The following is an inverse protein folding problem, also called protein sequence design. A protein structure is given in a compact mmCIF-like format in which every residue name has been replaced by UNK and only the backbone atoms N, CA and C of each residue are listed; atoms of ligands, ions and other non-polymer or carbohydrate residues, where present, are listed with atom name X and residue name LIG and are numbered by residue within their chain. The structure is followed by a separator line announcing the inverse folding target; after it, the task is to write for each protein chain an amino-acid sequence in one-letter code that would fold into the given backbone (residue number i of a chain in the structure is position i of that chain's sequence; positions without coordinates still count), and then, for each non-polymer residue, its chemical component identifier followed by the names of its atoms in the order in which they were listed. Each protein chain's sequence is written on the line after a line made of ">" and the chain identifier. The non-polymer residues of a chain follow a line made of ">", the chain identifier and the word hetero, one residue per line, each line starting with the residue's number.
data_IF_610560451998
#
_entry.id   IF_610560451998
#
_cell.length_a   1.000
_cell.length_b   1.000
_cell.length_c   1.000
_cell.angle_alpha   90.00
_cell.angle_beta   90.00
_cell.angle_gamma   90.00
#
_symmetry.space_group_name_H-M   'P 1'
#
loop_
_entity.id
_entity.type
_entity.pdbx_description
1 polymer ?
#
# COMPACT_ATOMS: atom_id res chain seq x y z
N UNK A 1 -5.67 65.50 2.32
CA UNK A 1 -6.75 65.37 2.87
C UNK A 1 -6.32 63.61 2.44
N UNK A 2 -6.33 62.67 3.65
CA UNK A 2 -6.52 61.65 4.16
C UNK A 2 -7.59 60.83 3.01
N UNK A 3 -7.22 59.71 2.65
CA UNK A 3 -8.15 58.37 2.75
C UNK A 3 -6.93 57.25 1.82
N UNK A 4 -6.30 56.61 2.50
CA UNK A 4 -6.19 55.11 2.94
C UNK A 4 -6.85 53.64 2.31
N UNK A 5 -5.72 52.89 2.30
CA UNK A 5 -5.80 51.77 1.94
C UNK A 5 -7.41 50.96 1.89
N UNK A 6 -7.15 49.87 0.70
CA UNK A 6 -7.84 48.30 0.90
C UNK A 6 -8.06 48.15 -0.16
N UNK A 7 -6.85 46.99 -1.39
CA UNK A 7 -7.48 46.17 -2.15
C UNK A 7 -6.10 44.66 -2.09
N UNK A 8 -6.58 44.58 -0.69
CA UNK A 8 -5.54 42.95 -0.23
C UNK A 8 -6.48 41.96 -0.55
N UNK A 9 -6.33 41.15 -1.19
CA UNK A 9 -6.63 39.44 -0.91
C UNK A 9 -8.21 39.19 -1.15
N UNK A 10 -8.38 38.71 -2.46
CA UNK A 10 -9.62 37.77 -2.53
C UNK A 10 -9.55 36.46 -4.25
N UNK A 11 -8.38 36.05 -3.94
CA UNK A 11 -8.09 35.27 -5.20
C UNK A 11 -7.19 33.93 -4.79
N UNK A 12 -7.62 33.73 -3.14
CA UNK A 12 -7.34 31.97 -2.90
C UNK A 12 -7.90 31.58 -2.12
N UNK A 13 -8.93 31.36 -2.18
CA UNK A 13 -10.26 30.66 -1.87
C UNK A 13 -11.24 29.60 -2.75
N UNK A 14 -10.66 29.16 -4.36
CA UNK A 14 -11.43 27.97 -4.04
C UNK A 14 -10.59 26.27 -4.39
N UNK A 15 -9.89 26.01 -3.38
CA UNK A 15 -9.63 24.69 -3.44
C UNK A 15 -10.53 24.21 -2.36
N UNK A 16 -11.03 22.63 -2.69
CA UNK A 16 -11.40 21.61 -2.11
C UNK A 16 -12.72 22.13 -1.46
N UNK A 17 -13.12 21.42 -2.78
CA UNK A 17 -14.67 20.84 -3.24
C UNK A 17 -14.42 19.76 -4.14
N UNK A 18 -13.54 18.88 -4.00
CA UNK A 18 -13.49 17.71 -4.89
C UNK A 18 -14.46 16.46 -4.00
N UNK A 19 -15.30 15.82 -4.18
CA UNK A 19 -15.68 14.85 -3.25
C UNK A 19 -14.67 13.65 -4.11
N UNK A 20 -13.57 12.91 -3.18
CA UNK A 20 -12.91 11.83 -3.75
C UNK A 20 -13.16 10.84 -2.82
N UNK A 21 -13.57 9.74 -3.79
CA UNK A 21 -13.63 8.11 -3.28
C UNK A 21 -12.10 7.32 -2.56
N UNK A 22 -11.39 6.88 -2.57
CA UNK A 22 -10.12 6.34 -2.60
C UNK A 22 -9.45 4.95 -1.52
N UNK A 23 -8.67 4.03 -2.47
CA UNK A 23 -7.95 2.98 -2.37
C UNK A 23 -6.51 2.88 -2.66
N UNK A 24 -5.42 3.36 -1.32
CA UNK A 24 -4.24 3.28 -1.84
C UNK A 24 -2.93 2.36 -2.10
N UNK A 25 -2.29 2.43 -2.29
CA UNK A 25 -0.95 1.52 -2.54
C UNK A 25 0.28 1.68 -2.42
N UNK A 26 1.76 1.14 -1.89
CA UNK A 26 2.63 1.12 -1.99
C UNK A 26 3.20 0.29 -2.11
N UNK A 27 4.63 -0.30 -2.56
CA UNK A 27 5.26 -1.64 -2.92
C UNK A 27 6.24 -1.38 -1.99
N UNK A 28 6.25 -0.91 -1.21
CA UNK A 28 7.48 -0.78 0.04
C UNK A 28 6.95 0.20 1.25
N UNK A 29 6.71 0.04 2.62
CA UNK A 29 6.69 0.77 3.42
C UNK A 29 8.34 1.56 4.19
N UNK A 30 8.40 2.71 4.45
CA UNK A 30 9.75 3.07 5.06
C UNK A 30 8.76 4.84 5.65
N UNK A 31 8.46 4.95 6.93
CA UNK A 31 7.56 6.04 7.54
C UNK A 31 8.78 7.27 7.58
N UNK A 32 9.68 7.36 7.03
CA UNK A 32 10.38 9.10 6.58
C UNK A 32 9.32 9.30 5.45
N UNK A 33 9.76 8.44 4.50
CA UNK A 33 9.16 8.76 2.97
C UNK A 33 7.44 8.16 2.65
N UNK A 34 6.95 7.46 3.92
CA UNK A 34 5.51 7.57 3.60
C UNK A 34 5.02 8.58 4.00
N UNK A 35 5.53 9.28 5.29
CA UNK A 35 5.24 10.81 5.98
C UNK A 35 5.29 11.45 4.95
N UNK A 36 5.94 11.63 3.82
CA UNK A 36 6.10 12.79 2.80
C UNK A 36 5.51 12.00 1.30
N UNK A 37 4.33 11.47 1.39
CA UNK A 37 3.47 10.66 0.57
C UNK A 37 4.05 9.45 0.13
N UNK A 38 4.97 9.53 0.50
CA UNK A 38 5.86 8.00 -0.06
C UNK A 38 6.95 8.47 -1.31
N UNK A 39 7.39 9.98 -1.16
CA UNK A 39 8.37 10.53 -1.86
C UNK A 39 9.72 9.46 -1.31
N UNK A 40 10.42 9.38 -2.37
CA UNK A 40 11.90 8.97 -1.64
C UNK A 40 13.01 8.78 -2.97
N UNK A 41 12.90 9.14 -4.30
CA UNK A 41 13.30 8.54 -5.46
C UNK A 41 14.82 9.07 -5.82
N UNK A 42 14.51 10.41 -5.34
CA UNK A 42 15.75 11.27 -5.07
C UNK A 42 16.09 12.08 -3.70
N UNK A 43 15.24 12.04 -2.36
CA UNK A 43 15.00 12.20 -1.35
C UNK A 43 15.38 11.44 -0.02
N UNK A 44 15.33 10.18 -0.35
CA UNK A 44 15.75 8.94 0.20
C UNK A 44 17.16 9.29 1.17
N UNK A 45 17.22 8.42 2.77
CA UNK A 45 18.68 8.33 3.50
C UNK A 45 19.05 7.62 2.78
N UNK A 46 20.10 7.34 2.99
CA UNK A 46 20.75 6.07 2.39
C UNK A 46 21.01 5.04 2.92
N UNK A 47 20.77 4.94 3.95
CA UNK A 47 20.32 3.57 4.79
C UNK A 47 18.68 2.84 4.66
N UNK A 48 18.19 3.55 3.84
CA UNK A 48 17.18 3.19 3.21
C UNK A 48 16.57 2.96 2.15
N UNK A 49 17.80 3.88 0.85
CA UNK A 49 17.92 3.31 -0.40
C UNK A 49 17.63 3.03 -1.27
N UNK A 50 17.85 0.83 -0.96
CA UNK A 50 17.58 -0.40 -0.93
C UNK A 50 16.08 -0.75 -1.36
N UNK A 51 15.53 0.07 -0.59
CA UNK A 51 13.75 0.21 -0.67
C UNK A 51 12.96 0.54 -1.92
N UNK A 52 13.74 1.99 -2.15
CA UNK A 52 13.74 3.09 -2.89
C UNK A 52 14.32 3.03 -4.43
N UNK A 53 15.45 4.11 -4.23
CA UNK A 53 16.18 4.04 -5.19
C UNK A 53 17.71 3.49 -5.20
N UNK A 54 18.27 2.63 -5.37
CA UNK A 54 19.56 2.36 -5.00
C UNK A 54 20.60 2.89 -5.43
N UNK A 55 20.84 4.04 -6.21
CA UNK A 55 21.54 5.09 -6.42
C UNK A 55 22.03 5.96 -4.93
N UNK A 56 20.85 6.18 -4.93
CA UNK A 56 20.84 6.84 -2.74
C UNK A 56 21.97 6.20 -2.26
N UNK A 57 22.26 5.47 -2.52
CA UNK A 57 23.62 4.69 -1.30
C UNK A 57 24.61 5.46 -1.25
N UNK A 58 25.09 5.99 -2.38
CA UNK A 58 26.18 6.62 -2.61
C UNK A 58 26.14 7.99 -1.83
N UNK A 59 24.79 8.47 -1.54
CA UNK A 59 24.66 9.95 -0.78
C UNK A 59 25.00 9.63 1.06
N UNK A 60 25.79 8.68 1.68
CA UNK A 60 26.12 8.85 2.82
C UNK A 60 27.01 9.73 3.71
N UNK A 61 26.87 10.26 4.58
CA UNK A 61 27.82 11.15 5.21
C UNK A 61 29.34 10.23 5.29
N UNK A 62 30.19 11.41 5.29
CA UNK A 62 31.74 11.35 5.17
C UNK A 62 32.27 10.24 6.70
N UNK A 63 31.12 10.41 7.91
CA UNK A 63 31.14 10.12 9.28
C UNK A 63 30.09 8.80 9.23
N UNK A 64 29.53 8.24 8.34
CA UNK A 64 28.62 7.39 8.17
C UNK A 64 29.29 5.76 7.92
N UNK A 65 29.99 4.70 8.69
CA UNK A 65 30.58 3.71 8.96
C UNK A 65 29.57 2.49 8.31
N UNK A 66 28.09 2.67 8.88
CA UNK A 66 27.46 1.48 8.94
C UNK A 66 25.75 2.07 9.20
N UNK A 67 24.79 1.24 8.07
CA UNK A 67 23.25 2.10 9.06
C UNK A 67 22.98 0.35 9.12
N UNK A 68 21.78 0.46 9.94
CA UNK A 68 20.91 -0.78 10.37
C UNK A 68 19.88 -0.34 10.51
N UNK A 69 18.68 -0.36 9.42
CA UNK A 69 17.48 0.12 9.45
C UNK A 69 16.50 -1.58 9.98
N UNK A 70 16.10 -1.98 11.45
CA UNK A 70 15.35 -2.71 11.62
C UNK A 70 14.20 -2.81 12.79
N UNK A 71 13.24 -3.06 13.50
CA UNK A 71 12.18 -3.19 12.48
C UNK A 71 11.73 -1.99 11.02
N UNK A 72 11.40 -2.19 10.50
CA UNK A 72 10.02 -0.77 9.69
C UNK A 72 8.89 -1.93 9.30
N UNK A 73 8.01 -1.85 9.94
CA UNK A 73 6.23 -1.99 9.91
C UNK A 73 5.41 -1.31 9.16
N UNK A 74 5.05 -1.52 8.64
CA UNK A 74 3.87 -1.00 7.75
C UNK A 74 2.47 -1.49 7.66
N UNK A 75 1.09 -0.63 8.32
CA UNK A 75 0.39 -1.38 7.82
C UNK A 75 -0.62 -0.16 7.05
N UNK A 76 -1.96 -0.57 6.14
CA UNK A 76 -2.53 0.15 5.61
C UNK A 76 -4.47 -0.41 5.47
N UNK A 77 -4.69 -0.03 5.97
CA UNK A 77 -6.44 -0.74 5.67
C UNK A 77 -7.42 0.35 5.09
N UNK A 78 -8.05 0.24 4.10
CA UNK A 78 -9.22 0.85 3.24
C UNK A 78 -10.22 -0.28 3.57
N UNK A 79 -11.33 0.40 4.30
CA UNK A 79 -12.62 -0.13 4.87
C UNK A 79 -13.64 0.60 4.81
N UNK A 80 -14.05 1.65 3.44
CA UNK A 80 -15.16 2.17 3.31
C UNK A 80 -16.19 1.71 3.91
N UNK A 81 -16.62 0.36 4.13
CA UNK A 81 -18.23 -0.52 4.24
C UNK A 81 -17.90 -1.15 5.76
N UNK A 82 -17.44 -1.15 6.37
CA UNK A 82 -16.49 -1.70 7.90
C UNK A 82 -17.05 -3.16 7.89
N UNK A 83 -15.90 -4.30 6.96
CA UNK A 83 -15.87 -5.07 6.32
C UNK A 83 -15.95 -6.21 7.53
N UNK A 84 -15.17 -5.94 8.84
CA UNK A 84 -14.88 -6.65 10.09
C UNK A 84 -15.94 -7.06 10.55
N UNK A 85 -17.38 -5.79 10.82
CA UNK A 85 -18.50 -5.76 11.37
C UNK A 85 -19.49 -6.58 10.77
N UNK A 86 -19.11 -6.94 9.08
CA UNK A 86 -20.44 -7.20 8.12
C UNK A 86 -20.19 -8.79 7.72
N UNK A 87 -18.81 -9.13 7.51
CA UNK A 87 -18.56 -10.57 7.49
C UNK A 87 -19.20 -11.81 9.19
N UNK A 88 -18.64 -11.19 9.39
CA UNK A 88 -19.66 -12.04 10.62
C UNK A 88 -20.81 -11.78 10.98
N UNK A 89 -21.68 -10.88 10.77
CA UNK A 89 -22.77 -10.65 10.82
C UNK A 89 -23.74 -11.75 9.64
N UNK A 90 -23.37 -11.36 8.07
CA UNK A 90 -23.54 -12.37 7.29
C UNK A 90 -23.35 -13.56 7.63
N UNK A 91 -22.51 -14.54 8.16
CA UNK A 91 -22.66 -15.71 8.23
C UNK A 91 -23.64 -16.09 9.56
N UNK A 92 -23.58 -15.13 10.62
CA UNK A 92 -24.84 -15.45 11.82
C UNK A 92 -25.90 -15.29 11.29
N UNK A 93 -26.26 -14.09 10.18
CA UNK A 93 -28.13 -14.08 9.25
C UNK A 93 -28.21 -15.15 8.90
N UNK A 94 -27.29 -15.96 8.19
CA UNK A 94 -27.22 -17.26 7.63
C UNK A 94 -28.04 -18.46 8.41
N UNK A 95 -26.83 -18.67 9.41
CA UNK A 95 -27.40 -19.75 10.55
C UNK A 95 -28.76 -19.47 11.15
N UNK A 96 -29.17 -18.09 11.12
CA UNK A 96 -30.24 -17.51 11.75
C UNK A 96 -31.78 -18.22 10.75
N UNK A 97 -31.13 -18.19 9.34
CA UNK A 97 -31.54 -18.31 8.23
C UNK A 97 -32.19 -19.85 8.35
N UNK A 98 -30.86 -20.15 8.24
CA UNK A 98 -30.91 -21.82 8.19
C UNK A 98 -31.64 -22.69 9.28
N UNK A 99 -31.70 -22.32 10.64
CA UNK A 99 -32.03 -22.48 11.65
C UNK A 99 -33.72 -22.32 11.66
N UNK A 100 -33.88 -21.10 11.12
CA UNK A 100 -35.63 -21.08 10.39
C UNK A 100 -36.23 -21.61 10.17
N UNK A 101 -35.75 -22.24 8.77
CA UNK A 101 -36.07 -22.94 7.63
C UNK A 101 -36.31 -24.18 8.37
N UNK A 102 -35.30 -24.65 9.23
CA UNK A 102 -34.99 -26.23 9.72
C UNK A 102 -36.33 -26.53 10.36
N UNK A 103 -36.51 -25.49 11.60
CA UNK A 103 -37.35 -24.97 12.86
C UNK A 103 -38.80 -24.64 12.29
N UNK A 104 -38.96 -24.36 10.79
CA UNK A 104 -40.35 -23.96 10.77
C UNK A 104 -40.53 -23.05 11.19
N UNK A 105 -40.12 -22.12 11.58
CA UNK A 105 -40.29 -20.88 12.73
C UNK A 105 -39.42 -19.69 12.29
N UNK A 106 -40.38 -18.00 12.01
CA UNK A 106 -39.65 -17.20 11.57
C UNK A 106 -38.86 -16.94 10.60
N UNK A 107 -39.22 -17.77 9.41
CA UNK A 107 -38.86 -17.93 7.94
C UNK A 107 -39.08 -17.01 6.92
N UNK A 108 -40.14 -16.04 7.81
CA UNK A 108 -39.78 -15.02 6.73
C UNK A 108 -39.17 -13.77 7.31
N UNK A 109 -39.08 -13.48 8.51
CA UNK A 109 -38.27 -12.86 9.38
C UNK A 109 -36.57 -12.85 9.25
N UNK A 110 -36.33 -13.97 9.15
CA UNK A 110 -34.99 -14.17 9.26
C UNK A 110 -34.56 -13.99 7.27
N UNK A 111 -34.97 -14.53 6.40
CA UNK A 111 -34.90 -14.28 5.11
C UNK A 111 -34.86 -13.10 4.74
N UNK A 112 -35.65 -11.78 5.43
CA UNK A 112 -35.76 -10.85 5.12
C UNK A 112 -34.33 -9.76 5.61
N UNK A 113 -33.51 -9.94 6.89
CA UNK A 113 -32.54 -10.00 7.33
C UNK A 113 -31.68 -9.96 6.80
N UNK A 114 -31.47 -11.62 6.93
CA UNK A 114 -30.74 -12.14 5.17
C UNK A 114 -30.57 -11.25 3.78
N UNK A 115 -31.73 -11.13 3.22
CA UNK A 115 -31.54 -10.30 2.38
C UNK A 115 -31.31 -8.76 2.85
N UNK A 116 -31.37 -8.05 3.51
CA UNK A 116 -30.98 -6.98 4.17
C UNK A 116 -29.30 -6.57 4.29
N UNK A 117 -28.87 -7.71 4.44
CA UNK A 117 -27.39 -7.74 5.21
C UNK A 117 -26.67 -7.92 3.97
N UNK A 118 -27.57 -9.25 2.88
CA UNK A 118 -26.66 -9.44 1.24
C UNK A 118 -26.75 -8.35 0.32
N UNK A 119 -27.96 -7.55 0.89
CA UNK A 119 -27.44 -6.06 0.06
C UNK A 119 -26.47 -5.06 0.30
N UNK A 120 -26.81 -4.98 1.78
CA UNK A 120 -25.08 -4.00 2.14
C UNK A 120 -24.12 -5.07 1.62
N UNK A 121 -23.96 -6.32 1.77
CA UNK A 121 -22.74 -6.79 1.58
C UNK A 121 -22.30 -6.75 -0.27
N UNK A 122 -23.03 -6.71 -1.25
CA UNK A 122 -23.23 -6.19 -2.52
C UNK A 122 -22.11 -5.48 -2.94
N UNK A 123 -21.95 -3.91 -1.78
CA UNK A 123 -21.64 -3.02 -2.21
C UNK A 123 -20.03 -3.19 -1.95
N UNK A 124 -20.23 -4.11 -0.66
CA UNK A 124 -18.75 -4.51 0.09
C UNK A 124 -17.37 -4.58 -0.55
N UNK A 125 -16.84 -3.62 0.04
CA UNK A 125 -14.82 -4.14 -0.59
C UNK A 125 -14.04 -3.64 0.75
N UNK A 126 -13.39 -4.29 0.70
CA UNK A 126 -12.37 -3.99 1.80
C UNK A 126 -10.64 -4.44 0.91
N UNK A 127 -9.67 -3.27 1.70
CA UNK A 127 -8.01 -3.70 0.76
C UNK A 127 -7.73 -3.37 2.11
N UNK A 128 -6.74 -4.31 2.83
CA UNK A 128 -5.56 -4.22 3.30
C UNK A 128 -3.97 -4.04 2.85
N UNK A 129 -2.98 -3.59 3.37
CA UNK A 129 -1.91 -4.03 2.71
C UNK A 129 -0.95 -4.03 3.97
N UNK A 130 0.37 -4.54 4.06
CA UNK A 130 1.21 -4.27 4.76
C UNK A 130 2.16 -4.59 4.61
N UNK A 131 3.65 -4.11 5.22
CA UNK A 131 5.09 -4.15 4.59
C UNK A 131 5.93 -4.54 6.12
N UNK A 132 7.01 -5.14 5.86
CA UNK A 132 7.73 -5.10 6.94
C UNK A 132 9.21 -5.21 6.11
N UNK A 133 10.31 -4.98 6.55
CA UNK A 133 11.44 -4.48 5.75
C UNK A 133 12.84 -4.53 6.96
N UNK A 134 14.09 -4.76 6.51
CA UNK A 134 15.42 -4.92 6.99
C UNK A 134 16.15 -4.49 5.80
N UNK A 135 17.02 -3.49 6.49
CA UNK A 135 18.11 -3.02 5.58
C UNK A 135 19.38 -3.13 6.45
N UNK A 136 20.39 -3.90 5.98
CA UNK A 136 21.57 -3.51 6.52
C UNK A 136 22.54 -2.99 5.57
N UNK A 137 23.12 -1.18 5.81
CA UNK A 137 23.85 -0.64 4.24
C UNK A 137 25.29 -0.48 4.95
N UNK A 138 26.27 -0.45 4.04
CA UNK A 138 28.30 -0.29 4.05
C UNK A 138 28.14 0.89 3.29
N UNK A 139 28.41 2.12 3.40
CA UNK A 139 29.08 2.89 2.61
C UNK A 139 30.29 2.58 1.91
N UNK A 140 30.65 3.18 1.12
CA UNK A 140 31.63 2.81 0.97
C UNK A 140 32.45 3.68 -0.38
N UNK A 141 33.65 4.93 -0.32
CA UNK A 141 33.81 5.74 -1.64
C UNK A 141 34.02 5.48 -2.91
N UNK A 142 33.96 4.10 -2.98
CA UNK A 142 34.19 3.62 -4.20
C UNK A 142 32.75 2.78 -4.85
N UNK A 143 32.33 1.41 -4.12
CA UNK A 143 30.98 0.71 -4.25
C UNK A 143 30.14 0.47 -2.56
N UNK A 144 29.47 1.46 -2.91
CA UNK A 144 28.77 1.51 -1.59
C UNK A 144 27.82 -0.06 -1.63
N UNK A 145 27.26 -0.52 -0.50
CA UNK A 145 26.65 -1.88 -1.00
C UNK A 145 25.53 -1.66 0.13
N UNK A 146 24.60 -2.51 0.19
CA UNK A 146 23.08 -2.66 1.36
C UNK A 146 22.73 -4.15 0.87
N UNK A 147 22.13 -5.22 2.24
CA UNK A 147 21.88 -6.25 1.60
C UNK A 147 20.26 -5.74 2.43
N UNK A 148 18.97 -6.07 1.58
CA UNK A 148 17.70 -5.85 2.00
C UNK A 148 17.14 -7.12 2.25
N UNK A 149 16.15 -7.22 3.19
CA UNK A 149 15.17 -7.73 3.13
C UNK A 149 13.60 -7.28 3.34
N UNK A 150 12.42 -7.41 2.47
CA UNK A 150 11.41 -6.59 2.47
C UNK A 150 10.21 -7.46 2.10
N UNK A 151 9.48 -7.53 2.96
CA UNK A 151 8.49 -8.27 2.53
C UNK A 151 6.95 -7.25 2.23
N UNK A 152 6.08 -7.30 1.59
CA UNK A 152 4.69 -6.64 1.11
C UNK A 152 3.80 -7.41 0.92
N UNK A 153 2.50 -7.09 1.43
CA UNK A 153 1.25 -7.51 0.94
C UNK A 153 0.15 -6.69 1.06
N UNK A 154 -0.61 -7.54 -0.01
CA UNK A 154 -1.98 -6.76 -0.72
C UNK A 154 -2.94 -8.01 0.03
N UNK A 155 -4.36 -7.47 0.60
CA UNK A 155 -5.33 -8.49 0.78
C UNK A 155 -6.35 -7.71 0.74
N UNK A 156 -7.47 -8.14 -0.81
CA UNK A 156 -8.86 -8.03 -1.02
C UNK A 156 -9.73 -8.89 -0.55
N UNK A 157 -10.88 -8.15 0.00
CA UNK A 157 -11.85 -9.09 0.28
C UNK A 157 -12.79 -8.32 -0.55
N UNK A 158 -14.01 -9.12 -1.40
CA UNK A 158 -15.19 -8.77 -2.02
C UNK A 158 -16.76 -9.48 -1.75
N UNK A 159 -17.58 -9.01 -1.47
CA UNK A 159 -18.58 -9.76 -1.41
C UNK A 159 -19.69 -9.72 -3.05
N UNK A 160 -19.77 -10.95 -3.28
CA UNK A 160 -20.63 -10.93 -4.71
C UNK A 160 -21.83 -11.30 -4.25
N UNK A 161 -22.82 -10.96 -4.30
CA UNK A 161 -24.19 -11.14 -4.22
C UNK A 161 -25.03 -11.21 -5.42
N UNK A 162 -25.85 -12.69 -5.39
CA UNK A 162 -26.72 -12.50 -6.59
C UNK A 162 -27.91 -12.14 -6.72
N UNK A 163 -28.40 -11.55 -7.89
CA UNK A 163 -29.54 -10.92 -8.02
C UNK A 163 -30.41 -11.80 -7.32
N UNK A 164 -30.19 -13.54 -8.33
CA UNK A 164 -31.65 -14.02 -8.30
C UNK A 164 -31.57 -14.54 -6.59
N UNK A 165 -30.41 -14.57 -5.81
CA UNK A 165 -30.39 -15.03 -4.32
C UNK A 165 -31.62 -13.73 -3.45
N UNK A 166 -31.56 -12.05 -3.38
CA UNK A 166 -31.72 -11.21 -3.24
C UNK A 166 -33.57 -11.40 -3.74
N UNK A 167 -34.01 -11.45 -4.83
CA UNK A 167 -35.23 -12.09 -5.44
C UNK A 167 -35.77 -12.72 -4.61
N UNK A 168 -34.85 -14.44 -4.14
CA UNK A 168 -35.54 -15.97 -3.94
C UNK A 168 -35.79 -15.46 -2.21
N UNK A 169 -34.71 -14.80 -1.52
CA UNK A 169 -35.22 -14.23 -0.05
C UNK A 169 -36.70 -13.04 0.10
N UNK A 170 -36.43 -12.64 -1.19
CA UNK A 170 -37.80 -11.56 -1.17
C UNK A 170 -38.85 -12.38 -0.81
N UNK A 171 -38.81 -13.50 -2.01
CA UNK A 171 -40.10 -14.12 -2.55
C UNK A 171 -40.42 -15.27 -1.13
N UNK A 172 -39.10 -15.32 -0.20
CA UNK A 172 -39.52 -16.46 1.05
C UNK A 172 -39.62 -15.15 2.10
N UNK A 173 -39.52 -14.17 2.25
CA UNK A 173 -40.00 -13.31 2.57
C UNK A 173 -41.78 -12.61 2.79
N UNK A 174 -41.98 -12.92 1.97
CA UNK A 174 -43.35 -12.64 1.32
C UNK A 174 -44.62 -13.60 1.21
N UNK A 175 -43.64 -14.60 0.86
CA UNK A 175 -44.91 -16.33 1.07
C UNK A 175 -44.63 -16.24 2.54
N UNK A 176 -45.37 -17.33 3.29
CA UNK A 176 -45.03 -17.15 4.39
C UNK A 176 -44.23 -18.93 4.87
N UNK A 177 -43.42 -18.66 4.04
CA UNK A 177 -42.14 -19.36 4.36
C UNK A 177 -42.37 -20.97 3.95
N UNK A 178 -43.00 -21.71 2.76
CA UNK A 178 -43.24 -23.02 2.59
C UNK A 178 -42.14 -23.39 1.52
N UNK A 179 -41.96 -24.58 1.66
CA UNK A 179 -40.95 -25.30 0.47
C UNK A 179 -39.51 -23.96 0.08
N UNK A 180 -38.72 -23.57 1.20
CA UNK A 180 -37.31 -23.33 0.72
C UNK A 180 -36.38 -24.47 0.38
N UNK A 181 -35.87 -24.26 -0.25
CA UNK A 181 -34.36 -24.30 -0.96
C UNK A 181 -32.93 -23.84 -0.92
N UNK A 182 -32.57 -24.22 0.36
CA UNK A 182 -31.16 -23.27 0.96
C UNK A 182 -30.60 -23.25 -0.26
N UNK A 183 -30.58 -24.64 -1.14
CA UNK A 183 -28.97 -24.63 -1.83
C UNK A 183 -29.50 -24.46 -3.17
N UNK A 184 -30.46 -22.99 -3.41
CA UNK A 184 -30.41 -22.52 -4.52
C UNK A 184 -29.53 -20.83 -4.73
N UNK A 185 -29.15 -20.51 -2.89
CA UNK A 185 -28.50 -19.43 -2.82
C UNK A 185 -27.42 -19.76 -3.14
N UNK A 186 -26.37 -18.91 -3.89
CA UNK A 186 -25.51 -18.99 -4.37
C UNK A 186 -24.20 -17.29 -4.64
N UNK A 187 -24.69 -16.45 -3.48
CA UNK A 187 -23.91 -15.76 -3.03
C UNK A 187 -22.64 -15.82 -2.43
N UNK A 188 -21.25 -15.11 -3.22
CA UNK A 188 -20.14 -15.46 -2.55
C UNK A 188 -19.50 -14.53 -1.48
N UNK A 189 -18.35 -15.14 -0.96
CA UNK A 189 -17.19 -14.20 -0.24
C UNK A 189 -16.08 -14.64 -1.04
N UNK A 190 -15.04 -13.51 -2.13
CA UNK A 190 -13.78 -13.19 -2.59
C UNK A 190 -13.07 -12.61 -1.45
N UNK A 191 -12.15 -13.69 -1.08
CA UNK A 191 -11.21 -13.15 -0.47
C UNK A 191 -9.82 -13.65 -1.02
N UNK A 192 -8.74 -12.75 -1.77
CA UNK A 192 -7.73 -12.74 -2.19
C UNK A 192 -6.39 -12.35 -1.24
N UNK A 193 -5.45 -13.19 -1.49
CA UNK A 193 -3.86 -11.99 -1.19
C UNK A 193 -2.88 -11.87 -1.88
N UNK A 194 -1.67 -11.17 -1.69
CA UNK A 194 -0.79 -11.48 -2.52
C UNK A 194 0.63 -11.17 -1.36
N UNK A 195 1.48 -11.55 -1.18
CA UNK A 195 2.35 -11.54 -0.19
C UNK A 195 3.83 -11.78 -1.26
N UNK A 196 4.97 -10.82 -1.13
CA UNK A 196 6.03 -10.76 -1.84
C UNK A 196 6.93 -10.22 -1.10
N UNK A 197 7.75 -11.52 -1.09
CA UNK A 197 9.28 -11.28 -0.18
C UNK A 197 10.10 -11.41 -1.15
N UNK A 198 11.00 -10.20 -0.92
CA UNK A 198 12.10 -9.70 -1.87
C UNK A 198 13.49 -10.25 -0.82
N UNK A 199 14.79 -10.56 -0.92
CA UNK A 199 15.71 -10.78 -0.74
C UNK A 199 16.89 -10.35 -1.56
N UNK A 200 18.02 -8.84 -1.63
CA UNK A 200 18.43 -8.71 -2.40
C UNK A 200 19.64 -8.06 -1.86
N UNK A 201 20.71 -7.68 -2.69
CA UNK A 201 22.46 -7.00 -2.41
C UNK A 201 21.83 -5.58 -3.60
N UNK A 202 22.31 -4.44 -2.88
CA UNK A 202 22.27 -3.34 -3.17
C UNK A 202 23.77 -3.23 -3.56
N UNK A 203 23.84 -2.31 -4.81
CA UNK A 203 25.54 -1.84 -4.92
C UNK A 203 25.36 -0.66 -5.80
N UNK A 204 25.95 0.66 -4.97
CA UNK A 204 25.78 1.74 -5.93
C UNK A 204 27.21 2.15 -6.27
N UNK A 205 27.53 3.59 -7.23
CA UNK A 205 28.80 4.04 -7.04
C UNK A 205 28.47 5.09 -7.97
N UNK A 206 29.20 6.20 -7.79
CA UNK A 206 29.20 7.55 -8.34
C UNK A 206 30.56 7.47 -9.01
N UNK A 207 30.08 8.80 -10.07
CA UNK A 207 31.22 8.79 -11.68
C UNK A 207 30.74 10.38 -11.60
N UNK A 208 31.75 10.88 -11.26
CA UNK A 208 32.20 12.44 -12.14
C UNK A 208 31.66 12.63 -13.99
N UNK A 209 30.55 13.35 -14.23
CA UNK A 209 30.80 14.02 -15.64
C UNK A 209 29.80 14.70 -16.03
N UNK A 210 30.73 15.62 -16.70
CA UNK A 210 30.34 17.08 -17.31
C UNK A 210 30.91 18.02 -15.97
N UNK A 211 31.74 17.93 -14.59
CA UNK A 211 30.91 18.87 -13.39
C UNK A 211 30.21 18.28 -12.98
N UNK A 212 29.28 17.18 -12.89
CA UNK A 212 28.00 16.88 -12.36
C UNK A 212 28.20 15.22 -11.18
N UNK A 213 28.09 14.83 -10.75
CA UNK A 213 27.96 13.88 -9.49
C UNK A 213 26.69 12.76 -9.87
N UNK A 214 27.03 11.90 -10.95
CA UNK A 214 26.18 11.01 -11.29
C UNK A 214 26.22 9.68 -10.62
N UNK A 215 25.29 9.11 -9.46
CA UNK A 215 25.49 8.15 -8.74
C UNK A 215 24.37 7.15 -9.53
N UNK A 216 24.62 5.61 -9.66
CA UNK A 216 24.52 4.35 -9.69
C UNK A 216 23.91 3.46 -9.30
N UNK A 217 22.85 2.76 -9.43
CA UNK A 217 22.68 1.74 -8.25
C UNK A 217 22.26 0.82 -9.07
N UNK A 218 22.24 -0.68 -8.55
CA UNK A 218 21.41 -1.74 -9.06
C UNK A 218 21.75 -2.55 -8.01
N UNK A 219 20.17 -3.52 -7.67
CA UNK A 219 20.25 -4.65 -7.03
C UNK A 219 19.42 -5.92 -7.50
N UNK A 220 20.15 -6.54 -7.48
CA UNK A 220 19.79 -8.36 -8.08
C UNK A 220 18.58 -8.79 -6.80
N UNK A 221 18.39 -9.85 -6.82
CA UNK A 221 17.11 -9.99 -6.02
C UNK A 221 16.80 -11.19 -6.30
N UNK A 222 16.34 -12.02 -5.34
CA UNK A 222 15.14 -13.38 -5.00
C UNK A 222 14.30 -12.92 -4.62
N UNK A 223 13.38 -13.12 -5.12
CA UNK A 223 11.91 -12.63 -5.07
C UNK A 223 10.69 -13.76 -5.14
N UNK A 224 9.83 -14.08 -3.65
CA UNK A 224 9.42 -15.25 -3.72
C UNK A 224 8.00 -14.73 -3.31
N UNK A 225 6.90 -14.97 -4.36
CA UNK A 225 5.61 -14.36 -4.55
C UNK A 225 4.57 -15.61 -3.98
N UNK A 226 3.65 -14.93 -2.83
CA UNK A 226 2.96 -16.65 -2.16
C UNK A 226 1.40 -16.02 -2.33
N UNK A 227 0.67 -16.35 -3.26
CA UNK A 227 -0.95 -15.82 -3.58
C UNK A 227 -1.97 -16.74 -3.16
N UNK A 228 -2.60 -16.36 -1.87
CA UNK A 228 -3.76 -16.90 -1.78
C UNK A 228 -5.43 -16.33 -2.74
N UNK A 229 -5.95 -17.36 -2.45
CA UNK A 229 -7.40 -17.31 -3.48
C UNK A 229 -8.33 -18.12 -2.38
N UNK A 230 -9.19 -17.49 -1.59
CA UNK A 230 -10.54 -17.73 -1.23
C UNK A 230 -11.75 -17.24 -1.86
N UNK A 231 -12.40 -18.35 -2.41
CA UNK A 231 -13.45 -18.10 -2.41
C UNK A 231 -14.62 -19.19 -2.38
N UNK A 232 -15.48 -18.92 -1.11
CA UNK A 232 -16.67 -19.60 -0.91
C UNK A 232 -17.75 -19.33 -1.03
N UNK A 233 -19.04 -20.47 -1.16
CA UNK A 233 -20.54 -19.77 -0.95
C UNK A 233 -20.57 -18.89 0.40
N UNK A 234 -21.64 -18.05 0.85
CA UNK A 234 -21.48 -17.43 1.98
C UNK A 234 -21.84 -18.80 2.91
N UNK A 235 -22.80 -19.68 2.56
CA UNK A 235 -23.36 -20.27 3.51
C UNK A 235 -22.48 -21.81 3.79
N UNK A 236 -20.73 -21.61 2.95
CA UNK A 236 -19.84 -22.44 3.67
C UNK A 236 -18.75 -21.62 4.23
N UNK A 237 -18.77 -20.31 4.35
CA UNK A 237 -17.70 -19.66 4.85
C UNK A 237 -17.66 -19.66 6.75
N UNK A 238 -16.45 -20.06 6.73
CA UNK A 238 -16.01 -20.72 8.49
C UNK A 238 -14.40 -20.05 8.00
N UNK A 239 -14.38 -19.05 9.26
CA UNK A 239 -13.20 -18.19 9.59
C UNK A 239 -12.15 -18.71 9.91
N UNK A 240 -11.97 -20.08 10.39
CA UNK A 240 -11.18 -21.27 10.50
C UNK A 240 -10.92 -21.49 9.73
N UNK A 241 -10.97 -21.34 8.04
CA UNK A 241 -10.38 -22.79 6.80
C UNK A 241 -8.90 -22.21 6.55
N UNK A 242 -8.73 -20.81 6.50
CA UNK A 242 -7.70 -20.10 6.47
C UNK A 242 -5.87 -20.72 6.60
N UNK A 243 -6.09 -21.92 7.38
CA UNK A 243 -4.83 -22.60 7.41
C UNK A 243 -4.61 -23.78 6.72
N UNK A 244 -5.25 -23.75 5.73
CA UNK A 244 -5.28 -25.14 4.55
C UNK A 244 -4.17 -24.52 3.28
N UNK A 245 -3.55 -25.47 3.08
CA UNK A 245 -2.35 -25.30 1.94
C UNK A 245 -3.38 -25.58 0.61
N UNK A 246 -4.86 -25.58 0.54
CA UNK A 246 -5.53 -25.79 -0.54
C UNK A 246 -5.69 -24.51 -1.03
N UNK A 247 -5.52 -23.27 -0.05
CA UNK A 247 -5.30 -22.29 -1.63
C UNK A 247 -4.60 -21.13 -1.63
N UNK A 248 -3.36 -21.61 -1.34
CA UNK A 248 -1.80 -21.36 -1.37
C UNK A 248 -1.23 -21.68 -2.32
N UNK A 249 -0.51 -20.63 -3.14
CA UNK A 249 0.63 -20.92 -4.81
C UNK A 249 1.55 -19.88 -4.26
N UNK A 250 2.72 -21.12 -3.99
CA UNK A 250 4.00 -19.91 -4.01
C UNK A 250 4.90 -20.53 -5.15
N UNK A 251 5.44 -19.25 -5.35
CA UNK A 251 5.94 -19.03 -7.03
C UNK A 251 7.66 -18.43 -6.15
N UNK A 252 8.80 -19.01 -6.64
CA UNK A 252 9.98 -18.15 -6.48
C UNK A 252 10.46 -17.85 -7.65
N UNK A 253 11.59 -16.77 -7.95
CA UNK A 253 12.32 -16.04 -9.21
C UNK A 253 13.20 -15.21 -8.61
N UNK A 254 13.77 -14.79 -9.58
CA UNK A 254 14.92 -13.66 -10.01
C UNK A 254 14.29 -12.25 -10.23
N UNK A 255 14.58 -11.32 -9.68
CA UNK A 255 14.18 -9.85 -10.25
C UNK A 255 15.05 -8.80 -9.70
N UNK A 256 15.77 -7.63 -10.73
CA UNK A 256 16.07 -6.44 -10.23
C UNK A 256 15.65 -5.26 -10.10
N UNK A 257 16.53 -4.37 -9.82
CA UNK A 257 16.15 -2.75 -9.50
C UNK A 257 17.22 -2.07 -10.05
N UNK A 258 17.43 -1.23 -10.60
CA UNK A 258 17.93 -0.20 -11.38
C UNK A 258 18.04 1.15 -10.94
N UNK A 259 18.73 2.19 -10.67
CA UNK A 259 18.50 3.12 -10.03
C UNK A 259 19.63 4.58 -10.92
N UNK A 260 19.10 5.66 -10.60
CA UNK A 260 20.62 6.69 -11.05
C UNK A 260 19.91 7.79 -10.18
N UNK A 261 20.72 8.57 -9.79
CA UNK A 261 20.70 10.25 -9.02
C UNK A 261 21.86 10.73 -9.36
N UNK A 262 21.41 12.15 -9.61
CA UNK A 262 22.36 13.22 -10.16
C UNK A 262 21.92 14.43 -9.19
N UNK A 263 23.46 15.26 -8.59
CA UNK A 263 23.10 16.72 -8.24
C UNK A 263 23.32 17.27 -8.96
N UNK A 264 22.48 18.12 -9.19
CA UNK A 264 22.30 19.53 -10.08
C UNK A 264 23.22 20.59 -9.70
N UNK A 265 22.78 20.60 -8.88
CA UNK A 265 23.82 21.74 -7.53
C UNK A 265 23.83 20.89 -5.93
N UNK A 266 24.17 21.97 -4.78
CA UNK A 266 24.81 21.69 -3.59
C UNK A 266 22.84 21.38 -2.96
N UNK A 267 21.82 21.53 -3.45
CA UNK A 267 20.54 21.57 -3.21
C UNK A 267 19.40 20.73 -4.14
N UNK A 268 19.75 20.73 -5.15
CA UNK A 268 18.87 20.03 -6.07
C UNK A 268 19.43 18.63 -6.64
N UNK A 269 18.93 17.02 -6.39
CA UNK A 269 18.94 15.98 -6.89
C UNK A 269 17.63 15.87 -7.35
N UNK A 270 18.16 15.14 -8.64
CA UNK A 270 17.19 14.40 -9.21
C UNK A 270 17.65 12.81 -9.23
N UNK A 271 16.40 11.92 -9.02
CA UNK A 271 16.13 10.59 -9.38
C UNK A 271 15.24 10.17 -10.54
N UNK A 272 16.01 8.51 -10.85
CA UNK A 272 15.30 7.76 -11.37
C UNK A 272 15.54 6.35 -10.69
N UNK A 273 14.19 5.05 -11.11
CA UNK A 273 14.58 4.26 -10.28
C UNK A 273 13.74 3.36 -11.20
N UNK A 274 13.67 2.14 -11.86
CA UNK A 274 13.41 1.03 -12.22
C UNK A 274 13.23 -0.25 -11.63
N UNK A 275 11.99 -0.90 -10.41
CA UNK A 275 12.31 -1.96 -9.96
C UNK A 275 11.44 -2.87 -10.73
N UNK A 276 11.48 -4.23 -10.30
CA UNK A 276 11.14 -5.67 -10.54
C UNK A 276 11.18 -5.37 -12.01
N UNK A 277 12.65 -5.07 -12.73
CA UNK A 277 12.60 -5.57 -14.07
C UNK A 277 12.49 -6.59 -15.24
N UNK A 278 11.92 -7.85 -14.58
CA UNK A 278 11.80 -9.10 -14.91
C UNK A 278 10.28 -8.97 -14.86
N UNK A 279 9.53 -8.76 -15.60
CA UNK A 279 7.66 -8.94 -15.42
C UNK A 279 7.25 -10.67 -15.40
N UNK A 280 6.53 -10.78 -14.30
CA UNK A 280 5.82 -12.26 -14.18
C UNK A 280 4.50 -11.94 -14.12
N UNK A 281 3.46 -13.01 -14.23
CA UNK A 281 2.46 -13.14 -14.28
C UNK A 281 2.18 -14.82 -12.93
N UNK A 282 1.70 -14.73 -12.48
CA UNK A 282 1.53 -15.91 -11.20
C UNK A 282 0.01 -15.99 -10.94
N UNK A 283 -1.02 -17.10 -11.53
CA UNK A 283 -2.38 -17.44 -11.27
C UNK A 283 -2.10 -18.16 -9.68
N UNK A 284 -2.92 -17.95 -8.70
CA UNK A 284 -3.67 -18.26 -8.07
C UNK A 284 -4.22 -19.55 -8.13
N UNK A 285 -4.15 -20.46 -7.51
CA UNK A 285 -5.20 -21.58 -7.24
C UNK A 285 -6.45 -21.70 -7.77
N UNK A 286 -6.75 -22.53 -8.80
CA UNK A 286 -8.43 -22.38 -9.14
C UNK A 286 -8.89 -22.77 -7.95
N UNK A 287 -10.29 -21.79 -7.46
CA UNK A 287 -10.94 -22.70 -6.60
C UNK A 287 -12.37 -21.95 -6.77
N UNK A 288 -13.36 -23.36 -6.96
CA UNK A 288 -14.43 -23.46 -7.86
C UNK A 288 -14.59 -22.56 -9.02
N UNK A 289 -13.57 -22.97 -9.99
CA UNK A 289 -13.68 -22.19 -11.19
C UNK A 289 -12.95 -21.11 -11.29
N UNK A 290 -12.89 -20.06 -10.67
CA UNK A 290 -11.85 -19.23 -10.45
C UNK A 290 -10.58 -19.18 -10.05
N UNK A 291 -10.24 -18.17 -10.97
CA UNK A 291 -8.75 -18.43 -10.73
C UNK A 291 -8.48 -16.45 -10.87
N UNK A 292 -7.63 -16.06 -10.11
CA UNK A 292 -6.98 -14.39 -10.24
C UNK A 292 -5.24 -14.66 -10.77
N UNK A 293 -4.76 -13.68 -11.35
CA UNK A 293 -3.18 -13.44 -11.53
C UNK A 293 -3.19 -12.05 -11.37
N UNK A 294 -1.93 -12.41 -10.43
CA UNK A 294 -1.11 -11.35 -10.23
C UNK A 294 0.02 -11.09 -10.79
N UNK A 295 0.13 -9.24 -11.09
CA UNK A 295 1.29 -9.41 -12.25
C UNK A 295 2.69 -8.82 -11.62
N UNK A 296 3.29 -8.91 -11.79
CA UNK A 296 4.85 -8.20 -11.31
C UNK A 296 5.06 -7.42 -12.72
N UNK A 297 5.23 -6.10 -12.30
CA UNK A 297 5.42 -5.49 -13.47
C UNK A 297 6.39 -4.43 -12.97
N UNK A 298 7.20 -4.02 -13.78
CA UNK A 298 8.78 -2.70 -14.12
C UNK A 298 7.88 -1.65 -13.84
N UNK A 299 8.31 -1.56 -12.54
CA UNK A 299 7.40 0.76 -12.03
C UNK A 299 8.87 1.08 -12.09
N UNK A 300 8.54 2.14 -12.95
CA UNK A 300 9.53 3.06 -12.96
C UNK A 300 8.98 4.50 -12.65
N UNK A 301 10.02 5.16 -11.81
CA UNK A 301 9.54 6.12 -10.86
C UNK A 301 10.61 7.22 -11.18
N UNK A 302 10.17 8.44 -11.08
CA UNK A 302 10.98 9.95 -11.12
C UNK A 302 10.83 10.53 -10.01
N UNK A 303 12.02 11.60 -9.84
CA UNK A 303 11.92 12.27 -8.57
C UNK A 303 12.62 13.64 -8.68
N UNK A 304 11.92 14.49 -7.93
CA UNK A 304 13.06 15.75 -7.03
C UNK A 304 12.67 16.15 -6.49
N UNK A 305 13.97 16.21 -5.69
CA UNK A 305 14.06 16.86 -4.54
C UNK A 305 14.76 17.98 -4.02
N UNK A 306 14.61 19.00 -3.67
CA UNK A 306 14.87 20.33 -2.72
C UNK A 306 15.94 20.29 -1.57
N UNK A 307 16.83 20.14 -1.25
CA UNK A 307 16.95 20.31 0.71
C UNK A 307 18.43 21.07 0.82
N UNK A 308 17.44 21.77 1.94
CA UNK A 308 19.15 22.33 2.86
C UNK A 308 19.09 21.85 4.14
N UNK A 309 19.89 22.82 5.28
CA UNK A 309 20.26 21.97 6.78
C UNK A 309 18.86 21.92 7.48
N UNK A 310 17.93 22.26 6.95
CA UNK A 310 16.32 22.45 7.88
C UNK A 310 14.90 21.91 7.22
N UNK A 311 15.52 22.17 5.74
CA UNK A 311 14.37 21.93 4.95
C UNK A 311 14.21 20.70 3.75
N UNK A 312 13.91 19.73 3.66
CA UNK A 312 13.80 18.42 2.71
C UNK A 312 12.27 18.88 1.88
N UNK A 313 12.04 19.10 0.44
CA UNK A 313 10.79 19.00 -0.16
C UNK A 313 11.45 17.82 -1.47
N UNK A 314 10.50 17.06 -1.63
CA UNK A 314 10.31 16.00 -2.70
C UNK A 314 9.18 15.80 -3.92
N UNK A 315 9.20 15.85 -4.45
CA UNK A 315 8.23 15.84 -5.66
C UNK A 315 8.43 14.33 -6.50
N UNK A 316 7.76 13.18 -6.16
CA UNK A 316 8.11 11.91 -7.42
C UNK A 316 6.68 11.45 -8.21
N UNK A 317 6.56 11.49 -9.28
CA UNK A 317 5.76 10.68 -10.32
C UNK A 317 5.81 9.13 -10.71
N UNK A 318 5.16 8.13 -10.75
CA UNK A 318 5.20 7.31 -11.02
C UNK A 318 4.81 7.25 -12.28
N UNK A 319 6.00 6.55 -13.27
CA UNK A 319 6.07 6.95 -14.70
C UNK A 319 4.67 5.28 -15.21
N UNK A 320 5.07 4.06 -14.39
CA UNK A 320 4.22 3.10 -14.58
C UNK A 320 3.36 2.19 -13.39
N UNK A 321 2.18 1.84 -13.80
CA UNK A 321 1.49 0.93 -12.58
C UNK A 321 2.28 0.22 -11.33
N UNK A 322 1.60 0.18 -10.58
CA UNK A 322 2.68 -0.61 -9.57
C UNK A 322 2.14 -2.07 -9.74
N UNK A 323 2.62 -3.07 -9.26
CA UNK A 323 2.33 -4.45 -9.28
C UNK A 323 1.28 -4.77 -8.53
N UNK A 324 0.43 -5.79 -8.80
CA UNK A 324 -0.97 -6.28 -8.46
C UNK A 324 -1.85 -7.04 -8.82
N UNK A 325 -2.80 -7.43 -8.42
CA UNK A 325 -3.90 -8.37 -9.38
C UNK A 325 -4.48 -7.69 -10.47
N UNK A 326 -4.61 -8.61 -11.90
CA UNK A 326 -4.69 -7.60 -13.05
C UNK A 326 -6.33 -7.51 -13.13
N UNK A 327 -7.38 -7.91 -12.48
CA UNK A 327 -8.77 -7.00 -12.05
C UNK A 327 -9.06 -6.00 -11.39
N UNK A 328 -7.66 -6.00 -10.47
CA UNK A 328 -7.93 -4.25 -9.54
C UNK A 328 -7.48 -3.07 -10.36
N UNK A 329 -7.63 -2.19 -10.15
CA UNK A 329 -7.65 -0.95 -10.29
C UNK A 329 -6.11 -0.57 -10.22
N UNK A 330 -5.56 -0.25 -11.60
CA UNK A 330 -4.05 0.39 -11.95
C UNK A 330 -3.83 1.31 -10.39
N UNK A 331 -2.78 1.30 -10.06
CA UNK A 331 -2.24 2.16 -9.21
C UNK A 331 -1.21 3.13 -9.63
N UNK A 332 -1.02 4.24 -9.48
CA UNK A 332 0.41 4.94 -10.19
C UNK A 332 0.01 6.36 -9.52
N UNK A 333 1.18 6.84 -8.70
CA UNK A 333 0.82 8.17 -7.76
C UNK A 333 1.77 9.13 -8.61
N UNK A 334 1.35 10.43 -8.47
CA UNK A 334 2.33 11.53 -7.98
C UNK A 334 2.16 11.86 -6.90
N UNK A 335 3.05 12.61 -5.98
CA UNK A 335 3.52 12.76 -4.90
C UNK A 335 4.35 13.91 -4.06
N UNK A 336 4.17 14.81 -3.33
CA UNK A 336 4.79 15.62 -3.04
C UNK A 336 4.91 15.48 -1.11
N UNK A 337 6.25 16.00 -0.94
CA UNK A 337 6.51 15.63 0.19
C UNK A 337 7.32 17.02 1.57
N UNK A 338 7.07 17.25 2.36
CA UNK A 338 8.08 18.49 3.13
C UNK A 338 8.09 17.61 4.62
N UNK A 339 9.89 17.96 4.75
CA UNK A 339 10.61 17.64 5.89
C UNK A 339 11.16 18.95 6.86
N UNK A 340 10.40 18.90 8.06
CA UNK A 340 11.58 20.10 8.74
C UNK A 340 12.40 19.87 9.94
N UNK A 341 13.56 20.04 9.82
CA UNK A 341 14.40 19.16 10.66
C UNK A 341 14.97 20.43 11.88
N UNK A 342 13.99 20.23 12.93
CA UNK A 342 14.47 21.16 14.06
C UNK A 342 15.44 20.37 14.88
N UNK A 343 16.17 21.38 15.17
CA UNK A 343 17.86 20.77 16.33
C UNK A 343 18.19 19.99 15.60
N UNK A 344 18.23 19.20 14.56
CA UNK A 344 19.01 18.06 14.07
C UNK A 344 18.10 16.38 14.40
N UNK A 345 17.73 16.91 15.63
CA UNK A 345 17.13 15.52 16.59
C UNK A 345 15.50 14.99 16.40
N UNK A 346 14.86 16.36 16.11
CA UNK A 346 13.21 16.32 15.50
C UNK A 346 13.16 16.65 14.48
N UNK A 347 12.78 15.70 13.44
CA UNK A 347 12.07 15.85 12.13
C UNK A 347 10.66 15.69 12.48
N UNK A 348 10.15 16.56 11.56
CA UNK A 348 8.53 16.80 11.23
C UNK A 348 8.48 16.54 9.71
N UNK A 349 6.90 16.12 9.34
CA UNK A 349 6.85 15.48 8.08
C UNK A 349 5.82 15.85 7.55
N UNK A 350 5.40 16.25 6.55
CA UNK A 350 4.12 16.27 5.66
C UNK A 350 3.78 15.72 4.25
N UNK A 351 2.83 15.34 3.72
CA UNK A 351 2.64 15.30 2.45
C UNK A 351 1.31 14.46 1.73
N UNK A 352 1.38 14.74 0.69
CA UNK A 352 0.28 13.96 0.01
C UNK A 352 0.52 13.43 -1.51
N UNK A 353 -0.11 12.10 -1.76
CA UNK A 353 -0.46 11.25 -3.13
C UNK A 353 -1.12 11.85 -3.76
N UNK A 354 -1.45 11.56 -4.86
CA UNK A 354 -2.67 11.82 -6.20
C UNK A 354 -2.64 10.25 -6.79
N UNK A 355 -3.89 10.06 -7.03
CA UNK A 355 -3.50 8.14 -7.80
C UNK A 355 -4.05 9.39 -9.06
N UNK A 356 -3.36 8.60 -9.94
CA UNK A 356 -3.00 9.23 -11.40
C UNK A 356 -4.01 8.15 -12.32
N UNK A 357 -3.95 6.97 -12.08
CA UNK A 357 -4.64 5.90 -12.38
C UNK A 357 -6.56 6.17 -12.28
N UNK A 358 -6.91 6.54 -11.36
CA UNK A 358 -8.44 6.70 -10.79
C UNK A 358 -8.28 7.63 -10.20
N UNK A 359 -9.62 8.13 -9.86
CA UNK A 359 -9.88 9.13 -8.68
C UNK A 359 -9.87 9.04 -7.43
N UNK A 360 -9.60 7.84 -7.45
CA UNK A 360 -9.49 6.90 -6.13
C UNK A 360 -7.98 6.32 -5.53
N UNK A 361 -7.59 6.65 -4.59
CA UNK A 361 -5.79 6.53 -3.98
C UNK A 361 -5.46 7.26 -3.19
N UNK A 362 -5.91 8.91 -3.26
CA UNK A 362 -5.60 10.32 -2.85
C UNK A 362 -5.63 10.34 -1.27
N UNK A 363 -4.26 10.70 -0.62
CA UNK A 363 -3.85 10.54 1.05
C UNK A 363 -3.26 11.64 1.29
N UNK A 364 -3.24 12.24 2.52
CA UNK A 364 -2.69 12.61 3.51
C UNK A 364 -1.96 12.30 4.33
N UNK A 365 -0.21 12.46 4.57
CA UNK A 365 0.39 11.84 4.81
C UNK A 365 0.90 13.07 6.07
N UNK A 366 1.46 12.51 7.67
CA UNK A 366 2.22 12.80 8.40
C UNK A 366 3.24 12.13 8.98
N UNK A 367 4.34 12.71 9.63
CA UNK A 367 5.18 11.81 10.73
C UNK A 367 6.40 12.44 11.57
N UNK A 368 6.47 12.16 12.45
CA UNK A 368 7.40 12.32 13.16
C UNK A 368 8.90 11.71 13.07
N UNK A 369 9.59 12.16 13.42
CA UNK A 369 11.18 11.64 13.39
C UNK A 369 12.01 12.03 14.58
N UNK A 370 12.43 11.51 15.62
CA UNK A 370 13.32 11.74 16.11
C UNK A 370 14.62 10.82 16.37
N UNK A 371 15.77 11.24 16.40
CA UNK A 371 17.15 11.02 16.46
C UNK A 371 18.10 11.31 17.34
N UNK A 372 18.01 11.14 18.59
CA UNK A 372 18.86 11.90 19.67
C UNK A 372 20.79 11.19 19.41
N UNK A 373 21.53 12.14 19.24
CA UNK A 373 22.90 11.75 18.83
C UNK A 373 23.23 11.29 17.67
N UNK A 374 22.07 11.62 16.95
CA UNK A 374 22.03 11.23 15.48
C UNK A 374 22.52 9.49 15.49
N UNK A 375 22.38 8.71 16.62
CA UNK A 375 22.56 7.05 16.64
C UNK A 375 21.19 6.18 16.36
N UNK A 376 20.27 6.90 16.90
CA UNK A 376 19.40 5.77 17.39
C UNK A 376 17.97 6.66 16.47
N UNK A 377 17.49 6.69 15.38
CA UNK A 377 16.23 7.23 14.59
C UNK A 377 15.30 6.35 15.00
N UNK A 378 14.07 6.99 15.50
CA UNK A 378 12.76 6.33 15.81
C UNK A 378 11.77 7.51 14.89
N UNK A 379 10.91 6.58 13.46
CA UNK A 379 10.36 7.44 12.91
C UNK A 379 8.63 6.62 13.04
N UNK A 380 7.84 7.64 13.11
CA UNK A 380 6.67 7.00 12.60
C UNK A 380 5.52 8.01 12.22
N UNK A 381 4.69 7.37 11.09
CA UNK A 381 4.25 7.97 10.18
C UNK A 381 2.82 7.71 10.38
N UNK A 382 1.44 8.41 10.07
CA UNK A 382 0.21 8.17 9.44
C UNK A 382 -0.04 8.92 8.09
N UNK A 383 -1.11 8.25 8.04
CA UNK A 383 -1.78 8.18 6.30
C UNK A 383 -3.39 8.50 6.77
N UNK A 384 -4.06 9.26 5.84
CA UNK A 384 -5.60 9.26 6.18
C UNK A 384 -5.46 10.05 4.43
N UNK A 385 -5.73 8.67 4.01
CA UNK A 385 -6.91 8.84 2.74
C UNK A 385 -8.57 9.17 2.70
N UNK A 386 -9.10 9.31 1.90
CA UNK A 386 -10.62 9.75 1.57
C UNK A 386 -11.12 8.36 2.08
N UNK A 387 -12.67 8.08 2.65
CA UNK A 387 -13.44 6.60 2.63
C UNK A 387 -12.61 5.69 3.61
N UNK A 388 -12.63 6.14 4.65
CA UNK A 388 -11.68 5.64 5.66
C UNK A 388 -10.51 4.47 5.52
N UNK A 389 -9.35 4.91 4.55
CA UNK A 389 -8.38 4.44 4.45
C UNK A 389 -7.77 5.22 5.11
N UNK A 390 -7.10 4.36 6.42
CA UNK A 390 -6.06 4.62 7.01
C UNK A 390 -4.71 4.06 7.04
N UNK A 391 -3.43 4.39 7.48
CA UNK A 391 -2.53 3.38 7.27
C UNK A 391 -1.37 4.55 8.80
N UNK A 392 -0.39 3.18 8.75
CA UNK A 392 0.52 3.71 10.05
C UNK A 392 2.11 2.61 9.89
N UNK A 393 2.59 3.65 9.57
CA UNK A 393 4.18 3.03 9.70
C UNK A 393 5.24 3.51 11.03
N UNK A 394 5.85 2.69 11.27
CA UNK A 394 6.65 3.08 12.29
C UNK A 394 8.18 1.75 11.79
N UNK A 395 9.25 2.65 12.60
CA UNK A 395 10.86 2.24 12.32
C UNK A 395 11.53 2.81 13.14
N UNK A 396 12.84 1.63 12.84
CA UNK A 396 13.73 1.87 13.50
C UNK A 396 15.28 1.94 13.01
N UNK A 397 16.00 2.42 13.16
CA UNK A 397 17.18 3.10 12.72
C UNK A 397 18.24 3.19 13.05
N UNK A 398 19.72 2.60 13.31
CA UNK A 398 20.86 2.72 13.92
C UNK A 398 21.69 2.76 13.09
N UNK A 399 22.60 4.19 12.67
CA UNK A 399 23.61 4.56 12.17
C UNK A 399 24.80 4.39 13.40
N UNK A 400 26.32 4.48 12.91
CA UNK A 400 27.30 3.87 13.29
C UNK A 400 28.48 4.62 12.75
#
# INVERSE_FOLDING_TARGET
>A
MMMKKHITRTLIASAVLFSFNSTAATSYFEARNDAMGGTGVASSHYGVAPLTNPALLTKSGVKDDFSLQLPVVGVQLSDPDNLTNNADKISNDWKAFDSAVDNHHDVPLSARRLKERLQDFRHTHAQSQLGIAAVAALPNDYLSSAFMVKTYGTVSVNGKVSDADLDYLENIADSDGQDVDKNRLTSQVFARAALITDVGIALATELETAGQKLSLGFTPKFQRVDLFNYNTLIKNYDSSAFKGDRYHNTQNGINADIGASMDLDNNWTLGLVAQNLIPRSIETKEVHGVTETFRIRPQVTTGVSWHNDMFTTALDVDLTPASGFTSDSKRQFAAIGAEFNAWRWAQLRAGYRQNLSSNNGSAFTAGVGLSPFDVIHIDVAGLVGSENNYGAVAQLQFTF
#
